data_IF_359099129954
#
_entry.id   IF_359099129954
#
_cell.length_a   1.000
_cell.length_b   1.000
_cell.length_c   1.000
_cell.angle_alpha   90.00
_cell.angle_beta   90.00
_cell.angle_gamma   90.00
#
_symmetry.space_group_name_H-M   'P 1'
#
loop_
_entity.id
_entity.type
_entity.pdbx_description
1 polymer ?
#
# COMPACT_ATOMS: atom_id res chain seq x y z
N UNK A 1 -30.58 -12.11 -5.34
CA UNK A 1 -30.94 -10.96 -4.00
C UNK A 1 -29.87 -10.88 -3.37
N UNK A 2 -29.35 -9.97 -2.91
CA UNK A 2 -28.34 -9.63 -1.72
C UNK A 2 -29.17 -10.01 -0.24
N UNK A 3 -28.41 -10.66 0.38
CA UNK A 3 -29.01 -11.33 1.82
C UNK A 3 -28.77 -9.96 2.86
N UNK A 4 -30.14 -9.40 3.40
CA UNK A 4 -29.45 -7.98 4.61
C UNK A 4 -28.45 -8.53 5.09
N UNK A 5 -27.82 -7.73 5.73
CA UNK A 5 -26.77 -8.08 7.06
C UNK A 5 -27.59 -8.50 7.99
N UNK A 6 -27.64 -9.02 8.94
CA UNK A 6 -28.00 -8.90 10.04
C UNK A 6 -27.58 -8.56 10.85
N UNK A 7 -27.91 -7.75 11.82
CA UNK A 7 -27.31 -6.71 12.44
C UNK A 7 -28.17 -7.54 13.71
N UNK A 8 -27.46 -8.16 14.23
CA UNK A 8 -27.89 -8.72 15.65
C UNK A 8 -28.06 -7.52 16.42
N UNK A 9 -29.16 -7.73 17.48
CA UNK A 9 -30.03 -6.80 18.93
C UNK A 9 -28.66 -6.86 19.76
N UNK A 10 -28.87 -5.65 20.12
CA UNK A 10 -27.73 -5.21 20.89
C UNK A 10 -27.44 -6.02 22.50
N UNK A 11 -28.38 -6.72 22.53
CA UNK A 11 -28.41 -7.80 24.09
C UNK A 11 -27.65 -9.12 23.27
N UNK A 12 -28.10 -9.69 21.76
CA UNK A 12 -27.44 -10.54 21.77
C UNK A 12 -25.78 -10.83 21.21
N UNK A 13 -25.32 -9.21 20.84
CA UNK A 13 -24.09 -9.45 20.47
C UNK A 13 -23.62 -9.41 21.71
N UNK A 14 -23.19 -9.19 23.20
CA UNK A 14 -22.99 -9.46 24.40
C UNK A 14 -23.59 -11.12 25.41
N UNK A 15 -24.28 -11.42 24.54
CA UNK A 15 -24.81 -12.56 25.12
C UNK A 15 -23.77 -13.91 25.45
N UNK A 16 -23.47 -14.51 26.41
CA UNK A 16 -22.16 -14.85 26.73
C UNK A 16 -22.84 -16.48 26.13
N UNK A 17 -21.51 -16.78 25.34
CA UNK A 17 -22.21 -18.87 25.21
C UNK A 17 -21.85 -19.38 26.59
N UNK A 18 -22.37 -20.46 26.45
CA UNK A 18 -21.82 -21.62 27.50
C UNK A 18 -20.20 -21.92 27.69
N UNK A 19 -19.57 -21.55 26.72
CA UNK A 19 -18.25 -21.90 26.92
C UNK A 19 -17.70 -20.42 27.36
N UNK A 20 -18.54 -19.22 27.15
CA UNK A 20 -17.83 -18.19 27.38
C UNK A 20 -17.92 -18.18 29.04
N UNK A 21 -18.96 -18.54 29.58
CA UNK A 21 -19.54 -17.93 30.72
C UNK A 21 -18.51 -19.30 32.02
N UNK A 22 -17.48 -20.00 30.81
CA UNK A 22 -16.76 -21.26 32.36
C UNK A 22 -15.31 -21.32 31.65
N UNK A 23 -15.30 -20.73 30.59
CA UNK A 23 -13.50 -20.39 29.79
C UNK A 23 -12.33 -20.00 30.94
N UNK A 24 -11.60 -20.93 30.95
CA UNK A 24 -10.21 -20.36 31.89
C UNK A 24 -9.94 -19.25 31.26
N UNK A 25 -8.74 -18.17 32.10
CA UNK A 25 -7.71 -17.54 31.17
C UNK A 25 -7.02 -18.39 30.53
N UNK A 26 -6.33 -17.56 29.53
CA UNK A 26 -5.28 -18.16 28.84
C UNK A 26 -3.96 -17.53 29.21
N UNK A 27 -2.79 -18.90 29.55
CA UNK A 27 -1.24 -18.15 30.97
C UNK A 27 -0.66 -17.47 29.02
N UNK A 28 0.03 -16.71 30.09
CA UNK A 28 0.86 -16.05 29.44
C UNK A 28 2.29 -16.88 28.72
N UNK A 29 2.75 -16.86 27.92
CA UNK A 29 3.98 -17.65 27.35
C UNK A 29 5.13 -17.04 28.29
N UNK A 30 5.98 -17.16 29.06
CA UNK A 30 6.88 -16.57 29.93
C UNK A 30 8.25 -16.94 29.50
N UNK A 31 8.30 -18.62 28.58
CA UNK A 31 9.86 -19.59 28.51
C UNK A 31 10.79 -18.50 27.74
N UNK A 32 10.71 -17.64 27.12
CA UNK A 32 10.97 -17.08 26.31
C UNK A 32 11.48 -17.17 24.84
N UNK A 33 10.07 -18.20 24.25
CA UNK A 33 9.75 -18.61 23.33
C UNK A 33 9.47 -17.61 21.76
N UNK A 34 10.51 -17.94 21.15
CA UNK A 34 10.87 -16.69 19.82
C UNK A 34 9.52 -17.23 18.82
N UNK A 35 9.00 -15.85 18.71
CA UNK A 35 7.73 -15.90 17.70
C UNK A 35 8.57 -15.11 16.17
N UNK A 36 8.65 -16.26 15.29
CA UNK A 36 9.09 -15.86 13.95
C UNK A 36 8.00 -15.20 12.64
N UNK A 37 7.52 -14.32 12.92
CA UNK A 37 6.60 -12.99 12.18
C UNK A 37 7.33 -12.96 10.47
N UNK A 38 6.60 -13.38 9.54
CA UNK A 38 6.70 -12.56 8.37
C UNK A 38 6.15 -11.31 8.24
N UNK A 39 6.78 -10.32 7.43
CA UNK A 39 6.48 -8.53 7.14
C UNK A 39 5.54 -9.03 6.29
N UNK A 40 4.72 -9.83 5.92
CA UNK A 40 3.75 -10.07 5.27
C UNK A 40 2.56 -10.65 5.75
N UNK A 41 3.02 -11.33 7.13
CA UNK A 41 1.83 -12.01 7.68
C UNK A 41 0.75 -11.40 8.58
N UNK A 42 1.57 -9.78 9.04
CA UNK A 42 0.45 -9.17 9.92
C UNK A 42 0.41 -7.65 8.79
N UNK A 43 0.58 -7.71 7.37
CA UNK A 43 0.23 -6.71 6.79
C UNK A 43 -0.67 -5.52 6.58
N UNK A 44 -2.14 -6.70 6.45
CA UNK A 44 -3.16 -5.81 6.81
C UNK A 44 -4.22 -5.37 7.96
N UNK A 45 -2.94 -5.88 9.08
CA UNK A 45 -3.62 -5.66 9.98
C UNK A 45 -2.93 -4.27 10.42
N UNK A 46 -1.95 -3.82 10.21
CA UNK A 46 -1.13 -2.82 10.88
C UNK A 46 -0.82 -1.69 9.66
N UNK A 47 -1.19 -2.04 8.86
CA UNK A 47 -1.69 -1.20 7.64
C UNK A 47 -2.33 0.24 7.99
N UNK A 48 -2.32 1.25 7.09
CA UNK A 48 -3.60 2.63 7.08
C UNK A 48 -3.75 2.40 5.60
N UNK A 49 -5.60 2.19 5.62
CA UNK A 49 -5.87 1.91 4.33
C UNK A 49 -5.94 3.52 3.90
N UNK A 50 -5.91 4.41 3.94
CA UNK A 50 -5.70 5.84 3.27
C UNK A 50 -3.98 5.93 2.89
N UNK A 51 -3.00 5.89 3.36
CA UNK A 51 -1.74 5.54 2.70
C UNK A 51 -1.10 4.63 2.30
N UNK A 52 -1.60 3.42 2.58
CA UNK A 52 -1.03 1.97 2.37
C UNK A 52 0.58 1.54 2.72
N UNK A 53 0.81 2.26 3.82
CA UNK A 53 1.99 2.33 4.64
C UNK A 53 1.72 1.99 6.16
N UNK A 54 2.44 1.24 6.91
CA UNK A 54 2.47 0.98 8.28
C UNK A 54 1.65 2.26 9.18
N UNK A 55 0.40 1.75 10.59
CA UNK A 55 -0.13 2.72 10.81
C UNK A 55 1.37 3.81 11.90
N UNK A 56 1.08 5.06 11.67
CA UNK A 56 1.94 5.99 12.30
C UNK A 56 1.57 6.66 13.11
N UNK A 57 1.19 6.97 14.40
CA UNK A 57 0.42 7.31 15.42
C UNK A 57 -0.93 7.39 15.44
N UNK A 58 -1.32 5.92 15.74
CA UNK A 58 -2.68 5.33 15.45
C UNK A 58 -3.93 6.09 16.21
N UNK A 59 -4.91 6.61 15.18
CA UNK A 59 -5.98 7.25 15.70
C UNK A 59 -6.87 6.22 15.03
N UNK A 60 -7.72 5.68 16.29
CA UNK A 60 -8.89 4.59 16.15
C UNK A 60 -10.55 5.27 16.31
N UNK A 61 -10.97 4.90 15.34
CA UNK A 61 -12.81 5.44 15.53
C UNK A 61 -13.15 4.49 16.25
N UNK A 62 -14.54 5.43 17.38
CA UNK A 62 -14.90 4.86 18.49
C UNK A 62 -16.28 4.00 17.85
N UNK A 63 -17.11 4.00 16.87
CA UNK A 63 -18.05 3.67 16.19
C UNK A 63 -17.68 2.31 15.43
N UNK A 64 -16.62 2.17 15.17
CA UNK A 64 -16.33 1.08 14.23
C UNK A 64 -14.71 0.56 14.55
N UNK A 65 -13.89 1.03 15.45
CA UNK A 65 -12.65 0.82 15.60
C UNK A 65 -11.40 0.38 14.77
N UNK A 66 -11.99 1.15 13.29
CA UNK A 66 -10.74 1.22 12.17
C UNK A 66 -9.64 2.17 12.72
N UNK A 67 -8.31 1.83 12.15
CA UNK A 67 -7.40 2.03 12.61
C UNK A 67 -6.91 3.07 11.14
N UNK A 68 -6.15 4.35 11.91
CA UNK A 68 -5.77 5.31 10.81
C UNK A 68 -3.98 5.82 11.57
N UNK A 69 -3.56 6.10 10.15
CA UNK A 69 -2.12 7.54 10.72
C UNK A 69 -3.23 8.75 11.42
N UNK A 70 -2.80 9.40 12.24
CA UNK A 70 -2.84 10.52 12.66
C UNK A 70 -3.54 11.63 11.88
N UNK A 71 -2.51 11.72 10.84
CA UNK A 71 -2.59 12.98 9.66
C UNK A 71 -3.17 12.72 8.43
N UNK A 72 -3.41 10.70 7.98
CA UNK A 72 -4.37 10.99 7.11
C UNK A 72 -5.49 10.63 7.61
N UNK A 73 -6.24 10.40 8.93
CA UNK A 73 -7.74 10.52 9.03
C UNK A 73 -7.75 12.30 9.81
N UNK A 74 -7.14 12.98 9.69
CA UNK A 74 -7.17 14.26 9.66
C UNK A 74 -7.60 15.18 8.70
N UNK A 75 -6.59 14.69 7.62
CA UNK A 75 -6.79 15.36 6.09
C UNK A 75 -7.88 14.83 5.36
N UNK A 76 -8.08 13.28 5.68
CA UNK A 76 -9.82 12.90 5.26
C UNK A 76 -10.78 13.64 5.90
N UNK A 77 -11.19 14.02 7.03
CA UNK A 77 -11.70 14.78 7.67
C UNK A 77 -11.88 15.79 7.47
N UNK A 78 -10.98 16.72 7.19
CA UNK A 78 -11.33 18.19 6.60
C UNK A 78 -11.25 18.37 5.06
N UNK A 79 -10.97 17.05 4.71
CA UNK A 79 -11.44 17.23 2.77
C UNK A 79 -13.22 17.21 2.70
N UNK A 80 -14.07 17.76 3.68
CA UNK A 80 -15.29 17.83 3.96
C UNK A 80 -15.99 16.02 4.23
N UNK A 81 -15.35 15.34 3.53
CA UNK A 81 -16.69 13.94 4.09
C UNK A 81 -16.66 13.80 5.68
N UNK A 82 -17.34 13.83 6.27
CA UNK A 82 -17.49 12.94 7.65
C UNK A 82 -17.98 11.81 7.86
N UNK A 83 -17.33 10.48 7.68
CA UNK A 83 -17.48 9.55 7.34
C UNK A 83 -15.96 8.78 7.27
N UNK A 84 -16.12 7.52 7.78
CA UNK A 84 -14.74 6.37 7.99
C UNK A 84 -14.50 5.95 6.50
N UNK A 85 -13.28 6.33 6.47
CA UNK A 85 -12.78 5.73 5.04
C UNK A 85 -12.75 4.55 4.95
N UNK A 86 -13.25 3.53 5.85
CA UNK A 86 -12.93 2.08 5.75
C UNK A 86 -14.55 1.54 5.29
N UNK A 87 -15.48 1.95 5.97
CA UNK A 87 -16.75 1.48 6.47
C UNK A 87 -18.08 3.01 6.38
N UNK A 88 -17.72 3.71 5.85
CA UNK A 88 -18.42 5.06 5.87
C UNK A 88 -19.47 5.23 6.74
N UNK A 89 -19.02 4.62 8.21
CA UNK A 89 -20.22 5.47 9.28
C UNK A 89 -19.50 6.92 9.99
N UNK A 90 -20.53 7.34 10.38
CA UNK A 90 -20.62 8.80 10.58
C UNK A 90 -19.49 9.23 11.30
N UNK A 91 -18.46 9.96 11.36
CA UNK A 91 -17.11 10.74 11.97
C UNK A 91 -17.61 11.76 12.27
N UNK A 92 -17.85 12.57 13.21
CA UNK A 92 -18.80 13.74 12.94
C UNK A 92 -16.95 15.01 13.08
N UNK A 93 -16.28 14.64 13.88
CA UNK A 93 -15.71 15.58 14.08
C UNK A 93 -13.76 14.89 14.36
N UNK A 94 -12.76 15.02 15.05
CA UNK A 94 -11.55 14.80 15.07
C UNK A 94 -12.13 14.13 16.95
N UNK A 95 -13.34 14.30 17.59
CA UNK A 95 -14.29 13.87 18.99
C UNK A 95 -14.49 12.49 18.55
N UNK A 96 -14.98 12.15 17.39
CA UNK A 96 -14.96 10.74 16.83
C UNK A 96 -13.90 9.89 17.02
N UNK A 97 -12.92 10.07 17.32
CA UNK A 97 -11.75 8.99 17.35
C UNK A 97 -11.13 9.01 18.72
N UNK A 98 -10.21 8.49 18.59
CA UNK A 98 -8.93 8.45 19.89
C UNK A 98 -7.67 7.75 19.45
N UNK A 99 -6.52 8.35 20.51
CA UNK A 99 -5.30 7.77 20.22
C UNK A 99 -4.93 6.58 20.35
N UNK A 100 -4.68 5.33 19.95
CA UNK A 100 -4.15 4.34 20.33
C UNK A 100 -2.43 3.89 20.24
N UNK A 101 -1.94 4.23 22.36
CA UNK A 101 -0.87 4.33 22.16
C UNK A 101 -0.36 2.82 22.23
N UNK A 102 -1.38 1.70 22.62
CA UNK A 102 -0.75 0.34 22.59
C UNK A 102 -0.46 -0.15 21.75
N UNK A 103 -1.48 0.28 20.69
CA UNK A 103 -1.08 -0.43 19.18
C UNK A 103 0.05 0.33 18.90
N UNK A 104 0.72 1.54 18.72
CA UNK A 104 1.58 2.14 18.06
C UNK A 104 3.13 1.41 18.91
N UNK A 105 2.88 1.44 20.25
CA UNK A 105 3.84 0.27 20.73
C UNK A 105 4.18 -0.93 20.37
N UNK A 106 2.70 -1.54 20.39
CA UNK A 106 2.51 -3.07 20.04
C UNK A 106 3.47 -3.38 18.35
N UNK A 107 3.53 -2.21 17.55
CA UNK A 107 3.60 -2.04 15.82
C UNK A 107 5.16 -1.99 16.39
N UNK A 108 6.00 -1.10 17.53
CA UNK A 108 7.24 -1.01 17.56
C UNK A 108 8.07 -2.02 18.14
N UNK A 109 7.70 -2.84 18.85
CA UNK A 109 7.70 -4.70 19.52
C UNK A 109 7.70 -5.39 18.57
N UNK A 110 7.24 -5.52 17.23
CA UNK A 110 7.07 -6.42 16.10
C UNK A 110 8.07 -5.80 15.09
N UNK A 111 8.81 -4.60 15.17
CA UNK A 111 8.99 -3.40 14.48
C UNK A 111 10.35 -2.45 14.35
N UNK A 112 10.97 -2.98 15.16
CA UNK A 112 11.83 -2.01 16.11
C UNK A 112 12.54 -0.83 15.47
N UNK A 113 13.12 -1.63 14.29
CA UNK A 113 14.04 -0.86 13.39
C UNK A 113 12.76 -0.05 12.03
N UNK A 114 11.98 0.59 12.34
CA UNK A 114 11.27 0.53 11.51
C UNK A 114 11.23 1.91 10.41
N UNK A 115 12.32 2.91 10.59
CA UNK A 115 12.57 3.85 10.07
C UNK A 115 14.19 3.43 8.76
N UNK A 116 14.62 2.61 9.95
CA UNK A 116 15.87 1.21 8.71
C UNK A 116 15.09 0.80 7.54
N UNK A 117 13.67 -0.20 7.46
CA UNK A 117 12.88 -0.72 6.97
C UNK A 117 12.38 -0.19 6.00
N UNK A 118 11.85 0.89 6.30
CA UNK A 118 11.45 2.15 4.95
C UNK A 118 11.96 2.98 4.43
N UNK A 119 13.28 2.78 4.96
CA UNK A 119 14.23 3.68 4.31
C UNK A 119 15.10 2.81 3.25
N UNK A 120 15.02 1.58 4.03
CA UNK A 120 15.52 -0.06 2.88
C UNK A 120 14.74 0.30 1.51
N UNK A 121 13.52 -0.25 1.70
CA UNK A 121 12.29 -0.58 0.97
C UNK A 121 12.40 1.05 -0.21
N UNK A 122 12.55 2.18 0.06
CA UNK A 122 12.69 3.62 -0.51
C UNK A 122 13.83 3.32 -1.53
N UNK A 123 15.27 2.95 -0.97
CA UNK A 123 16.24 2.76 -1.53
C UNK A 123 16.22 1.30 -2.56
N UNK A 124 15.35 0.77 -2.46
CA UNK A 124 15.21 -0.46 -3.57
C UNK A 124 14.32 0.43 -4.46
N UNK A 125 13.05 1.00 -4.04
CA UNK A 125 12.37 1.80 -5.46
C UNK A 125 12.75 2.30 -6.05
N UNK A 126 13.81 3.11 -5.55
CA UNK A 126 14.76 4.14 -6.31
C UNK A 126 15.84 3.25 -7.38
N UNK A 127 16.39 2.75 -6.64
CA UNK A 127 16.57 1.82 -7.57
C UNK A 127 16.60 1.51 -8.51
N UNK A 128 15.36 0.37 -8.18
CA UNK A 128 14.21 -0.05 -9.53
C UNK A 128 14.50 1.16 -10.89
N UNK A 129 13.33 2.16 -9.83
CA UNK A 129 13.08 3.41 -10.63
C UNK A 129 13.96 3.74 -11.89
N UNK A 130 15.10 4.20 -11.45
CA UNK A 130 16.62 4.36 -12.12
C UNK A 130 16.98 3.24 -13.17
N UNK A 131 16.26 2.07 -12.71
CA UNK A 131 16.76 0.69 -14.02
C UNK A 131 15.70 0.69 -14.81
N UNK A 132 14.53 1.36 -14.59
CA UNK A 132 13.79 1.32 -16.06
C UNK A 132 13.56 2.59 -16.83
N UNK A 133 13.55 2.28 -18.25
CA UNK A 133 13.48 3.13 -18.81
C UNK A 133 12.54 3.98 -19.40
N UNK A 134 12.34 4.65 -17.69
CA UNK A 134 11.30 5.78 -18.15
C UNK A 134 11.04 7.23 -18.75
N UNK A 135 12.70 7.45 -19.03
CA UNK A 135 13.33 8.21 -19.85
C UNK A 135 12.98 8.04 -21.81
N UNK A 136 13.44 7.44 -21.50
CA UNK A 136 12.66 6.79 -23.57
C UNK A 136 11.18 6.59 -23.47
N UNK A 137 10.71 6.22 -21.95
CA UNK A 137 9.36 5.87 -22.44
C UNK A 137 8.37 7.63 -22.38
N UNK A 138 8.95 8.32 -21.95
CA UNK A 138 8.26 9.80 -21.82
C UNK A 138 8.50 10.34 -22.84
N UNK A 139 9.98 10.25 -23.34
CA UNK A 139 10.65 10.97 -24.44
C UNK A 139 9.12 10.33 -25.99
N UNK A 140 9.25 9.29 -25.60
CA UNK A 140 8.37 8.85 -26.69
C UNK A 140 6.54 9.23 -26.56
N UNK A 141 6.68 9.31 -25.43
CA UNK A 141 4.97 9.67 -25.34
C UNK A 141 4.60 11.39 -25.17
N UNK A 142 6.11 12.19 -25.13
CA UNK A 142 6.26 13.37 -25.33
C UNK A 142 6.21 13.28 -26.76
N UNK A 143 6.87 13.07 -27.64
CA UNK A 143 6.93 13.18 -29.14
C UNK A 143 5.70 13.08 -29.78
N UNK A 144 4.88 11.68 -29.39
CA UNK A 144 3.53 11.32 -29.72
C UNK A 144 2.78 12.58 -29.76
N UNK A 145 2.56 13.39 -28.25
CA UNK A 145 1.76 14.25 -28.10
C UNK A 145 2.07 15.49 -29.09
N UNK A 146 3.10 15.51 -28.86
CA UNK A 146 3.64 16.69 -29.98
C UNK A 146 3.60 16.77 -31.75
N UNK A 147 3.67 15.42 -32.13
CA UNK A 147 3.05 14.87 -33.10
C UNK A 147 1.92 15.01 -33.62
N UNK A 148 0.89 14.44 -32.65
CA UNK A 148 -0.93 14.58 -32.22
C UNK A 148 -0.73 16.29 -32.61
N UNK A 149 -0.17 16.94 -31.82
CA UNK A 149 -0.65 18.53 -31.66
C UNK A 149 -0.27 19.02 -33.51
N UNK A 150 0.45 18.55 -33.55
CA UNK A 150 0.87 19.10 -34.89
C UNK A 150 -0.06 18.61 -36.13
N UNK A 151 -0.37 17.85 -36.00
CA UNK A 151 -1.43 17.77 -37.36
C UNK A 151 -2.99 18.06 -36.98
N UNK A 152 -3.60 18.07 -35.42
CA UNK A 152 -4.37 18.92 -35.12
C UNK A 152 -4.27 20.21 -35.76
N UNK A 153 -3.38 20.95 -35.63
CA UNK A 153 -3.10 22.33 -35.96
C UNK A 153 -3.37 22.30 -37.72
N UNK A 154 -2.78 21.35 -38.50
CA UNK A 154 -2.51 21.73 -40.12
C UNK A 154 -4.09 21.42 -40.43
N UNK A 155 -5.37 20.40 -39.61
CA UNK A 155 -6.58 20.07 -40.05
C UNK A 155 -7.47 21.21 -39.50
N UNK A 156 -7.26 22.26 -38.47
CA UNK A 156 -7.57 23.26 -38.62
C UNK A 156 -7.60 24.81 -39.50
N UNK A 157 -6.14 24.44 -40.60
CA UNK A 157 -5.49 25.38 -41.19
C UNK A 157 -6.20 25.17 -43.03
N UNK A 158 -6.74 23.95 -43.71
CA UNK A 158 -7.34 23.97 -44.70
C UNK A 158 -8.21 25.22 -45.24
N UNK A 159 -8.06 26.25 -45.93
CA UNK A 159 -8.95 27.03 -46.31
C UNK A 159 -9.72 26.59 -47.48
N UNK A 160 -11.20 26.88 -47.05
CA UNK A 160 -12.75 26.39 -48.11
C UNK A 160 -11.84 27.14 -49.38
N UNK A 161 -10.89 27.19 -50.44
CA UNK A 161 -10.92 27.55 -51.55
C UNK A 161 -12.09 26.68 -53.03
N UNK A 162 -12.57 27.59 -52.89
CA UNK A 162 -13.97 27.76 -54.16
C UNK A 162 -13.28 27.67 -55.62
N UNK A 163 -13.48 26.88 -56.29
CA UNK A 163 -12.94 27.34 -57.63
C UNK A 163 -13.87 26.26 -58.37
N UNK A 164 -14.62 26.48 -59.40
CA UNK A 164 -15.38 25.71 -60.20
C UNK A 164 -14.29 25.52 -61.40
N UNK A 165 -14.48 23.88 -62.00
CA UNK A 165 -14.33 23.55 -63.37
C UNK A 165 -15.34 21.85 -63.45
N UNK A 166 -15.59 22.06 -64.19
CA UNK A 166 -16.01 20.47 -64.70
C UNK A 166 -15.98 19.70 -65.62
N UNK A 167 -15.17 18.34 -65.69
CA UNK A 167 -15.09 16.96 -66.85
C UNK A 167 -15.27 15.94 -66.43
N UNK A 168 -16.16 15.39 -65.83
CA UNK A 168 -16.82 14.63 -66.73
C UNK A 168 -16.40 13.14 -66.79
N UNK A 169 -17.35 12.00 -66.12
CA UNK A 169 -17.35 10.59 -66.36
C UNK A 169 -15.81 9.86 -66.51
N UNK A 170 -16.09 8.99 -65.83
CA UNK A 170 -16.91 7.63 -65.48
C UNK A 170 -16.38 6.20 -65.25
N UNK A 171 -16.83 5.19 -64.15
CA UNK A 171 -17.67 5.03 -63.38
C UNK A 171 -17.20 4.33 -62.61
N UNK A 172 -18.16 3.61 -61.87
CA UNK A 172 -18.57 2.30 -61.31
C UNK A 172 -17.50 1.22 -60.78
N UNK A 173 -17.68 0.46 -59.45
CA UNK A 173 -18.37 0.28 -58.07
C UNK A 173 -16.49 0.06 -57.51
N UNK A 174 -17.28 -0.62 -56.30
CA UNK A 174 -18.56 -1.14 -55.28
C UNK A 174 -18.34 -0.63 -53.49
N UNK A 175 -18.55 -1.37 -52.61
CA UNK A 175 -18.36 -0.96 -50.98
C UNK A 175 -19.08 -0.63 -50.20
N UNK A 176 -20.49 -0.90 -49.71
CA UNK A 176 -20.85 -0.55 -48.88
C UNK A 176 -20.18 -1.50 -47.70
N UNK A 177 -20.33 -0.18 -46.16
CA UNK A 177 -20.09 -0.64 -45.15
C UNK A 177 -20.46 0.57 -44.07
N UNK A 178 -20.98 1.03 -43.95
CA UNK A 178 -21.85 1.42 -42.85
C UNK A 178 -21.11 1.80 -41.75
N UNK A 179 -21.15 2.77 -41.08
CA UNK A 179 -20.84 3.10 -39.97
C UNK A 179 -20.78 2.16 -38.42
N UNK A 180 -19.39 2.17 -37.38
CA UNK A 180 -20.00 1.64 -36.24
C UNK A 180 -19.06 2.57 -35.22
N UNK A 181 -19.46 2.77 -34.05
CA UNK A 181 -18.92 3.63 -33.10
C UNK A 181 -17.81 2.37 -32.61
N UNK A 182 -16.79 3.35 -32.91
CA UNK A 182 -15.40 2.33 -31.47
C UNK A 182 -15.54 2.87 -30.09
N UNK A 183 -15.78 1.71 -29.54
CA UNK A 183 -16.33 1.45 -27.96
C UNK A 183 -14.84 1.19 -27.38
N UNK A 184 -13.77 1.85 -26.83
CA UNK A 184 -13.07 2.16 -26.31
C UNK A 184 -12.63 0.89 -24.73
N UNK A 185 -12.51 -0.39 -24.69
CA UNK A 185 -12.52 -0.94 -23.45
C UNK A 185 -11.51 -1.67 -23.12
N UNK A 186 -10.87 -1.92 -21.90
CA UNK A 186 -9.47 -1.75 -21.34
C UNK A 186 -9.13 -2.96 -20.93
N UNK A 187 -8.10 -3.79 -21.46
CA UNK A 187 -7.74 -4.91 -21.56
C UNK A 187 -7.31 -5.14 -20.37
N UNK A 188 -8.40 -5.88 -19.85
CA UNK A 188 -8.30 -7.26 -18.49
C UNK A 188 -7.13 -8.54 -18.42
N UNK A 189 -6.38 -8.58 -17.99
CA UNK A 189 -5.53 -9.78 -17.63
C UNK A 189 -5.44 -10.11 -16.61
N UNK A 190 -5.78 -11.47 -16.26
CA UNK A 190 -6.41 -12.23 -14.71
C UNK A 190 -4.82 -13.11 -15.54
N UNK A 191 -4.24 -13.62 -13.98
CA UNK A 191 -2.91 -14.55 -14.55
C UNK A 191 -3.25 -15.89 -13.43
N UNK A 192 -3.74 -16.84 -14.02
CA UNK A 192 -4.46 -17.47 -13.49
C UNK A 192 -3.31 -18.93 -13.54
N UNK A 193 -2.53 -18.90 -12.28
CA UNK A 193 -1.49 -19.90 -12.49
C UNK A 193 -2.07 -21.01 -11.38
N UNK A 194 -2.21 -22.34 -12.66
CA UNK A 194 -3.13 -23.45 -12.34
C UNK A 194 -2.15 -24.65 -11.79
N UNK A 195 -1.64 -24.91 -10.36
CA UNK A 195 -1.30 -25.74 -9.64
C UNK A 195 -0.80 -27.08 -10.33
N UNK A 196 0.17 -27.73 -11.03
CA UNK A 196 0.52 -28.85 -11.06
C UNK A 196 1.55 -29.42 -9.68
N UNK A 197 1.28 -30.72 -9.43
CA UNK A 197 2.27 -31.23 -8.16
C UNK A 197 3.22 -32.87 -8.89
N UNK A 198 4.17 -33.11 -8.53
CA UNK A 198 4.71 -34.46 -8.75
C UNK A 198 5.03 -33.86 -9.90
N UNK A 199 6.36 -34.60 -10.54
CA UNK A 199 7.13 -35.97 -9.63
C UNK A 199 8.84 -35.74 -9.28
N UNK A 200 9.21 -36.68 -8.26
CA UNK A 200 11.05 -36.40 -8.18
C UNK A 200 12.15 -37.11 -8.90
N UNK A 201 13.63 -37.75 -8.70
CA UNK A 201 14.09 -36.91 -8.51
C UNK A 201 15.68 -37.04 -9.36
N UNK A 202 16.45 -36.11 -8.92
CA UNK A 202 18.04 -36.70 -9.82
C UNK A 202 19.32 -35.86 -9.25
N UNK A 203 20.26 -36.85 -9.37
CA UNK A 203 20.89 -36.58 -8.47
C UNK A 203 22.55 -35.54 -8.74
N UNK A 204 22.83 -34.83 -7.43
CA UNK A 204 24.61 -34.07 -7.12
C UNK A 204 25.10 -33.71 -7.87
N UNK A 205 25.76 -32.46 -7.90
CA UNK A 205 26.65 -32.50 -7.87
C UNK A 205 27.40 -31.60 -7.00
N UNK A 206 28.62 -31.64 -6.23
CA UNK A 206 28.86 -30.95 -4.93
C UNK A 206 30.25 -30.36 -5.42
N UNK A 207 30.39 -28.75 -5.31
CA UNK A 207 31.22 -27.66 -5.32
C UNK A 207 32.31 -27.12 -3.92
N UNK A 208 33.09 -27.10 -3.98
CA UNK A 208 33.96 -26.79 -2.66
C UNK A 208 34.23 -25.21 -2.26
N UNK A 209 33.62 -24.69 -1.08
CA UNK A 209 33.38 -23.78 -0.77
C UNK A 209 35.00 -22.81 -0.70
N UNK A 210 34.52 -21.36 -0.48
CA UNK A 210 36.33 -20.46 0.27
C UNK A 210 35.43 -20.09 1.03
N UNK A 211 36.24 -20.24 2.39
CA UNK A 211 35.68 -19.60 3.93
C UNK A 211 36.68 -18.82 3.74
N UNK A 212 36.58 -17.00 4.04
CA UNK A 212 37.03 -15.85 4.17
C UNK A 212 37.30 -15.90 5.52
N UNK A 213 38.47 -15.94 6.66
CA UNK A 213 38.31 -15.62 7.35
C UNK A 213 38.91 -13.96 8.31
N UNK A 214 37.99 -14.00 9.46
CA UNK A 214 37.71 -12.91 9.94
C UNK A 214 39.47 -12.93 11.24
N UNK A 215 40.15 -11.40 10.87
CA UNK A 215 41.22 -11.07 11.72
C UNK A 215 40.60 -10.32 12.88
N UNK A 216 40.34 -10.79 14.58
CA UNK A 216 40.17 -10.54 15.66
C UNK A 216 41.26 -8.86 16.09
N UNK A 217 39.75 -8.58 16.69
CA UNK A 217 40.20 -7.82 18.07
C UNK A 217 41.85 -6.58 18.34
N UNK A 218 41.12 -5.51 18.66
CA UNK A 218 41.91 -5.15 19.07
C UNK A 218 40.90 -4.47 20.83
N UNK A 219 41.36 -4.98 21.91
CA UNK A 219 40.78 -4.11 23.13
C UNK A 219 41.25 -3.39 23.92
N UNK A 220 40.54 -2.28 24.03
CA UNK A 220 41.43 -1.21 25.18
C UNK A 220 40.59 -0.91 25.76
N UNK A 221 40.96 -1.05 27.73
CA UNK A 221 40.54 -0.03 28.28
C UNK A 221 40.63 0.89 29.15
N UNK A 222 39.76 1.12 30.17
CA UNK A 222 40.23 2.42 31.01
C UNK A 222 39.21 3.73 31.02
N UNK A 223 38.92 3.34 32.82
CA UNK A 223 38.14 4.56 33.10
C UNK A 223 36.85 4.71 32.64
N UNK A 224 35.85 4.90 33.29
CA UNK A 224 35.53 5.21 34.76
C UNK A 224 35.75 5.92 35.85
N UNK A 225 34.38 6.88 35.45
CA UNK A 225 34.14 8.30 36.64
C UNK A 225 32.82 8.38 36.98
N UNK A 226 32.89 7.88 38.31
CA UNK A 226 31.68 8.39 39.42
C UNK A 226 31.90 9.93 39.24
N UNK A 227 31.04 10.83 39.19
CA UNK A 227 30.52 11.84 40.29
C UNK A 227 28.82 12.04 40.53
N UNK A 228 27.99 11.75 41.42
CA UNK A 228 27.88 12.81 42.25
C UNK A 228 26.24 13.42 41.99
N UNK A 229 24.99 13.38 42.19
CA UNK A 229 23.64 13.86 41.85
C UNK A 229 24.09 15.47 42.62
N UNK A 230 23.08 16.16 42.40
CA UNK A 230 22.65 17.34 43.18
C UNK A 230 21.36 17.40 43.43
N UNK A 231 20.22 17.57 44.54
CA UNK A 231 19.48 17.86 44.33
C UNK A 231 18.69 19.63 44.68
N UNK A 232 17.81 19.89 44.86
CA UNK A 232 16.69 21.05 45.12
C UNK A 232 16.37 21.79 43.73
N UNK A 233 15.45 23.04 43.94
CA UNK A 233 14.60 23.11 45.08
C UNK A 233 13.44 23.86 44.00
N UNK A 234 11.83 23.33 44.91
CA UNK A 234 10.85 23.90 44.30
C UNK A 234 10.41 25.22 45.06
N UNK A 235 10.13 26.21 44.55
CA UNK A 235 9.22 27.31 44.68
C UNK A 235 8.86 28.10 43.78
N UNK A 236 7.64 29.39 43.94
CA UNK A 236 6.81 29.62 45.03
C UNK A 236 5.64 28.29 44.94
#
# INVERSE_FOLDING_TARGET
>A
MAAPVNIQTPSKTWELSLYELHRSPQEAIMDGTEVAVSPRSLHSELMCPICLDMLKNTMTTKECLHRFCSDCIVTALRSGNKECPTCRKKLVSRRSLRRDSNFDALISKIYPSRDEYEAHQRRVLERLNRMHNNEALSSSIEEGLRQQARYRNHRVKKPTQESDNTTFSGGEDNGDARSHLSHDSAPSHTPTLAVRLHQKPGQAKRDHGSRMTAPGQRQTAGAGHLHRGATKRGRP
#
